data_IF_973807603053
#
_entry.id   IF_973807603053
#
_cell.length_a   1.000
_cell.length_b   1.000
_cell.length_c   1.000
_cell.angle_alpha   90.00
_cell.angle_beta   90.00
_cell.angle_gamma   90.00
#
_symmetry.space_group_name_H-M   'P 1'
#
loop_
_entity.id
_entity.type
_entity.pdbx_description
1 polymer ?
#
# COMPACT_ATOMS: atom_id res chain seq x y z
N UNK A 1 -16.58 2.77 -2.53
CA UNK A 1 -15.46 2.75 -1.69
C UNK A 1 -15.47 1.94 -0.79
N UNK A 2 -14.69 1.65 -0.42
CA UNK A 2 -14.45 0.70 0.73
C UNK A 2 -13.17 0.96 1.89
N UNK A 3 -13.58 0.46 2.88
CA UNK A 3 -12.43 0.44 4.02
C UNK A 3 -11.80 -0.09 3.94
N UNK A 4 -10.16 -0.36 3.72
CA UNK A 4 -9.32 -1.40 4.05
C UNK A 4 -9.04 -1.16 5.50
N UNK A 5 -8.95 -2.75 6.09
CA UNK A 5 -8.24 -3.20 7.76
C UNK A 5 -7.00 -3.74 6.82
N UNK A 6 -6.22 -3.41 8.30
CA UNK A 6 -4.70 -3.80 7.82
C UNK A 6 -4.00 -3.77 8.97
N UNK A 7 -2.67 -3.93 9.90
CA UNK A 7 -2.09 -4.02 10.28
C UNK A 7 -0.79 -2.42 10.00
N UNK A 8 -1.05 -1.44 10.83
CA UNK A 8 -0.35 -0.10 10.68
C UNK A 8 1.28 -0.46 10.98
N UNK A 9 1.62 -1.92 11.66
CA UNK A 9 3.17 -2.18 11.36
C UNK A 9 3.91 -1.44 12.31
N UNK A 10 5.31 -2.61 12.29
CA UNK A 10 5.99 -1.58 13.39
C UNK A 10 6.95 -0.63 12.97
N UNK A 11 7.06 -0.43 11.88
CA UNK A 11 8.01 0.62 11.39
C UNK A 11 7.06 2.08 11.39
N UNK A 12 6.10 1.28 10.97
CA UNK A 12 5.02 3.31 10.53
C UNK A 12 4.58 3.15 12.25
N UNK A 13 4.44 2.59 13.11
CA UNK A 13 4.69 3.11 14.59
C UNK A 13 5.68 3.54 14.62
N UNK A 14 6.90 2.96 14.86
CA UNK A 14 8.50 4.04 14.77
C UNK A 14 8.43 5.26 14.19
N UNK A 15 7.94 5.23 12.87
CA UNK A 15 8.03 6.31 12.64
C UNK A 15 7.29 7.77 12.91
N UNK A 16 5.66 7.06 13.18
CA UNK A 16 4.92 8.08 13.57
C UNK A 16 5.26 8.20 15.21
N UNK A 17 5.94 7.97 15.78
CA UNK A 17 6.79 7.93 17.56
C UNK A 17 7.50 9.14 17.04
N UNK A 18 8.37 8.82 16.03
CA UNK A 18 9.56 10.04 16.07
C UNK A 18 9.38 10.90 15.05
N UNK A 19 7.97 11.39 14.36
CA UNK A 19 7.62 12.56 13.82
C UNK A 19 6.76 13.20 15.29
N UNK A 20 6.14 12.59 16.19
CA UNK A 20 5.55 13.23 17.28
C UNK A 20 6.48 13.88 17.94
N UNK A 21 7.85 12.92 18.42
CA UNK A 21 8.58 13.55 19.32
C UNK A 21 9.18 14.60 18.71
N UNK A 22 9.59 14.87 17.60
CA UNK A 22 9.99 16.29 16.81
C UNK A 22 9.12 17.09 16.66
N UNK A 23 7.75 17.02 16.51
CA UNK A 23 6.51 18.18 16.56
C UNK A 23 6.61 18.43 17.85
N UNK A 24 6.50 17.69 18.91
CA UNK A 24 6.38 18.16 20.54
C UNK A 24 7.68 18.92 20.56
N UNK A 25 8.91 18.88 20.48
CA UNK A 25 10.13 19.17 20.31
C UNK A 25 10.65 19.01 22.10
N UNK A 26 10.85 20.61 22.59
CA UNK A 26 10.83 20.73 23.83
C UNK A 26 9.99 21.15 24.38
N UNK A 27 8.68 21.17 23.89
CA UNK A 27 7.07 21.70 24.93
C UNK A 27 7.17 20.61 25.82
N UNK A 28 6.56 20.88 26.74
CA UNK A 28 5.97 20.06 27.74
C UNK A 28 6.59 18.75 27.97
N UNK A 29 7.61 18.48 28.62
CA UNK A 29 8.61 16.86 28.15
C UNK A 29 8.10 16.09 29.12
N UNK A 30 7.76 16.63 30.34
CA UNK A 30 7.22 15.98 31.67
C UNK A 30 5.78 15.23 31.26
N UNK A 31 5.36 15.64 30.77
CA UNK A 31 3.96 14.36 30.22
C UNK A 31 3.61 14.09 28.76
N UNK A 32 4.91 13.70 28.05
CA UNK A 32 4.86 13.82 26.63
C UNK A 32 5.98 12.02 26.61
N UNK A 33 4.99 11.39 26.07
CA UNK A 33 5.43 9.64 25.68
C UNK A 33 5.64 9.53 24.35
N UNK A 34 5.47 10.55 23.31
CA UNK A 34 5.33 9.89 21.80
C UNK A 34 4.12 9.17 21.68
N UNK A 35 4.53 7.97 20.87
CA UNK A 35 3.19 7.16 20.40
C UNK A 35 2.85 6.08 21.57
N UNK A 36 2.39 5.85 21.74
CA UNK A 36 1.49 4.90 23.29
C UNK A 36 1.68 3.67 22.30
N UNK A 37 1.88 3.59 20.79
CA UNK A 37 1.76 1.87 20.65
C UNK A 37 3.61 1.48 20.48
N UNK A 38 4.49 2.63 21.34
CA UNK A 38 5.62 2.60 21.17
C UNK A 38 6.46 2.37 22.88
N UNK A 39 5.87 1.10 23.06
CA UNK A 39 6.42 0.77 25.29
C UNK A 39 7.89 1.15 25.52
N UNK A 40 8.05 1.55 26.08
CA UNK A 40 9.67 2.73 26.23
C UNK A 40 9.40 2.03 28.39
N UNK A 41 11.03 2.01 28.22
CA UNK A 41 11.32 2.04 29.94
C UNK A 41 10.95 3.13 30.53
N UNK A 42 11.01 3.62 32.00
CA UNK A 42 10.72 4.18 32.98
C UNK A 42 12.42 4.58 33.40
N UNK A 43 13.20 3.36 33.02
CA UNK A 43 14.17 4.15 34.15
C UNK A 43 15.00 5.61 33.72
N UNK A 44 15.78 6.12 34.42
CA UNK A 44 16.49 7.16 34.45
C UNK A 44 17.44 7.06 32.95
N UNK A 45 17.32 8.36 32.36
CA UNK A 45 18.24 8.43 31.53
C UNK A 45 19.76 8.92 31.96
N UNK A 46 20.92 8.38 31.39
CA UNK A 46 22.18 9.56 31.93
C UNK A 46 22.84 10.51 31.19
N UNK A 47 22.78 11.02 31.42
CA UNK A 47 23.17 12.71 31.39
C UNK A 47 23.77 13.04 29.96
N UNK A 48 24.72 11.49 29.49
CA UNK A 48 24.97 11.93 27.86
C UNK A 48 23.74 11.73 27.03
N UNK A 49 22.72 11.02 27.31
CA UNK A 49 21.95 10.26 26.50
C UNK A 49 20.77 11.67 26.59
N UNK A 50 20.54 12.22 27.91
CA UNK A 50 19.76 13.51 27.75
C UNK A 50 20.48 14.95 27.35
N UNK A 51 21.61 14.72 27.50
CA UNK A 51 22.63 15.99 25.88
C UNK A 51 22.11 15.52 24.40
N UNK A 52 22.17 14.33 24.18
CA UNK A 52 21.61 13.62 22.89
C UNK A 52 20.25 14.82 22.68
N UNK A 53 19.60 14.22 23.45
CA UNK A 53 18.03 14.50 23.50
C UNK A 53 18.06 15.81 23.04
N UNK A 54 18.53 16.98 24.01
CA UNK A 54 19.15 18.18 23.86
C UNK A 54 19.25 19.02 22.94
N UNK A 55 20.58 18.30 22.09
CA UNK A 55 20.79 18.55 20.85
C UNK A 55 20.07 18.35 19.56
N UNK A 56 19.14 17.59 19.65
CA UNK A 56 18.21 17.33 18.60
C UNK A 56 17.53 18.04 18.58
N UNK A 57 16.62 18.95 19.68
CA UNK A 57 15.62 19.31 20.09
C UNK A 57 13.92 18.86 20.43
N UNK A 58 14.36 17.25 20.81
CA UNK A 58 12.85 16.24 21.14
C UNK A 58 13.09 16.35 22.60
N UNK A 59 11.74 15.81 23.48
CA UNK A 59 11.74 15.46 24.62
C UNK A 59 12.74 14.28 24.89
N UNK A 60 13.57 14.10 26.12
CA UNK A 60 14.18 12.86 26.36
C UNK A 60 12.85 11.38 26.29
N UNK A 61 13.07 10.38 25.96
CA UNK A 61 11.67 9.20 26.34
C UNK A 61 13.09 8.60 26.27
N UNK A 62 12.51 7.54 27.20
CA UNK A 62 13.28 6.26 27.64
C UNK A 62 13.49 4.97 26.33
N UNK A 63 14.40 3.89 26.55
CA UNK A 63 14.32 3.02 25.48
C UNK A 63 13.06 2.36 24.87
N UNK A 64 13.05 2.28 23.55
CA UNK A 64 11.67 1.24 23.25
C UNK A 64 11.96 -0.12 23.51
N UNK A 65 11.18 -0.77 23.86
CA UNK A 65 11.63 -2.54 24.19
C UNK A 65 10.29 -2.85 23.77
N UNK A 66 9.27 -2.40 23.21
CA UNK A 66 8.49 -3.20 22.65
C UNK A 66 7.42 -2.40 21.63
N UNK A 67 7.01 -2.64 20.63
CA UNK A 67 5.91 -1.89 19.14
C UNK A 67 4.94 -3.09 19.51
N UNK A 68 3.43 -2.69 20.23
CA UNK A 68 2.45 -2.79 19.56
C UNK A 68 1.78 -2.38 18.54
N UNK A 69 1.53 -3.60 17.86
CA UNK A 69 0.89 -3.64 16.32
C UNK A 69 -0.70 -4.42 16.31
N UNK A 70 -1.50 -3.08 15.76
CA UNK A 70 -3.47 -3.58 16.04
C UNK A 70 -3.33 -3.14 14.11
N UNK A 71 -4.55 -4.16 14.76
CA UNK A 71 -5.45 -3.72 13.05
C UNK A 71 -5.85 -2.38 12.96
N UNK A 72 -6.29 -1.54 12.07
CA UNK A 72 -6.62 -0.30 11.94
C UNK A 72 -7.47 -0.03 10.94
N UNK A 73 -8.56 0.88 10.44
CA UNK A 73 -8.70 1.24 9.29
C UNK A 73 -7.82 2.06 8.53
N UNK A 74 -6.84 1.32 7.43
CA UNK A 74 -5.46 2.05 6.98
C UNK A 74 -6.12 3.10 5.81
N UNK A 75 -6.98 3.06 4.93
CA UNK A 75 -7.40 3.66 3.81
C UNK A 75 -9.12 3.82 3.58
N UNK A 76 -9.41 4.51 2.92
CA UNK A 76 -10.38 4.63 1.62
C UNK A 76 -9.73 4.12 0.78
N UNK A 77 -10.36 3.31 -0.07
CA UNK A 77 -9.92 2.60 -1.59
C UNK A 77 -11.00 2.78 -2.40
N UNK A 78 -10.79 3.14 -3.51
CA UNK A 78 -11.96 3.44 -4.28
C UNK A 78 -11.11 2.58 -5.86
N UNK A 79 -12.08 2.29 -6.22
CA UNK A 79 -11.94 1.24 -7.69
C UNK A 79 -12.82 1.19 -8.37
N UNK A 80 -12.88 1.82 -9.65
CA UNK A 80 -14.08 2.20 -11.13
C UNK A 80 -13.31 1.72 -12.15
N UNK A 81 -14.25 1.22 -13.31
CA UNK A 81 -13.73 0.38 -14.23
C UNK A 81 -14.94 -0.18 -14.82
N UNK A 82 -15.08 -1.10 -16.18
CA UNK A 82 -16.16 -1.56 -17.02
C UNK A 82 -15.47 -2.79 -16.71
N UNK A 83 -16.30 -3.75 -17.46
CA UNK A 83 -16.46 -5.24 -17.88
C UNK A 83 -17.08 -5.11 -19.11
N UNK A 84 -16.43 -5.67 -20.26
CA UNK A 84 -17.51 -6.07 -21.27
C UNK A 84 -17.33 -7.59 -21.92
N UNK A 85 -18.03 -8.12 -21.95
CA UNK A 85 -17.79 -9.87 -22.39
C UNK A 85 -18.69 -9.78 -23.39
N UNK A 86 -18.22 -10.69 -24.42
CA UNK A 86 -19.05 -11.28 -25.84
C UNK A 86 -19.02 -12.76 -25.75
N UNK A 87 -20.31 -13.20 -26.26
CA UNK A 87 -20.33 -14.41 -26.83
C UNK A 87 -20.88 -14.64 -27.93
N UNK A 88 -19.81 -15.42 -28.85
CA UNK A 88 -20.46 -16.13 -30.10
C UNK A 88 -20.67 -17.22 -30.42
N UNK A 89 -21.67 -17.88 -30.55
CA UNK A 89 -21.50 -19.32 -30.61
C UNK A 89 -22.08 -19.46 -32.24
N UNK A 90 -21.56 -20.51 -32.87
CA UNK A 90 -21.96 -20.29 -34.22
C UNK A 90 -21.30 -22.40 -35.11
N UNK A 91 -22.25 -22.23 -36.21
CA UNK A 91 -22.09 -23.57 -36.88
C UNK A 91 -21.92 -23.96 -38.31
N UNK A 92 -20.75 -24.67 -38.36
CA UNK A 92 -20.06 -24.50 -39.90
C UNK A 92 -20.01 -26.04 -40.65
N UNK A 93 -19.09 -26.27 -41.56
CA UNK A 93 -18.87 -27.34 -42.01
C UNK A 93 -17.97 -27.98 -41.26
N UNK A 94 -16.95 -27.15 -40.63
CA UNK A 94 -15.87 -27.48 -40.00
C UNK A 94 -15.94 -28.49 -38.36
N UNK A 95 -17.67 -27.62 -37.97
CA UNK A 95 -17.79 -28.18 -36.37
C UNK A 95 -18.64 -27.15 -36.10
N UNK A 96 -19.05 -27.19 -35.13
CA UNK A 96 -19.67 -26.19 -34.33
C UNK A 96 -18.32 -25.31 -33.30
N UNK A 97 -18.37 -23.74 -33.38
CA UNK A 97 -17.59 -23.07 -32.88
C UNK A 97 -17.97 -22.07 -31.87
N UNK A 98 -17.68 -22.16 -31.10
CA UNK A 98 -17.45 -20.62 -29.64
C UNK A 98 -16.30 -19.62 -29.27
N UNK A 99 -16.80 -18.75 -29.57
CA UNK A 99 -15.77 -17.26 -29.23
C UNK A 99 -16.40 -17.12 -27.72
N UNK A 100 -15.51 -16.72 -26.72
CA UNK A 100 -15.88 -15.96 -25.69
C UNK A 100 -14.41 -15.07 -25.71
N UNK A 101 -14.68 -14.16 -25.51
CA UNK A 101 -14.33 -12.58 -24.83
C UNK A 101 -14.48 -11.80 -23.94
N UNK A 102 -13.81 -11.40 -22.98
CA UNK A 102 -13.80 -10.58 -21.86
C UNK A 102 -12.94 -9.60 -22.00
N UNK A 103 -13.15 -8.56 -21.36
CA UNK A 103 -12.10 -7.50 -21.03
C UNK A 103 -13.16 -6.88 -19.98
N UNK A 104 -11.97 -6.20 -19.12
CA UNK A 104 -11.94 -5.63 -17.94
C UNK A 104 -11.15 -4.30 -18.04
N UNK A 105 -11.84 -2.97 -18.24
CA UNK A 105 -10.86 -1.64 -18.00
C UNK A 105 -11.00 -1.48 -16.91
N UNK A 106 -9.79 -0.85 -16.46
CA UNK A 106 -9.85 -0.49 -14.94
C UNK A 106 -9.56 1.34 -14.78
N UNK A 107 -10.38 1.89 -14.78
CA UNK A 107 -10.14 3.42 -14.71
C UNK A 107 -9.22 4.12 -14.15
N UNK A 108 -9.67 3.79 -12.42
CA UNK A 108 -9.34 3.95 -11.01
C UNK A 108 -9.07 3.39 -10.05
N UNK A 109 -7.85 2.86 -9.60
CA UNK A 109 -7.65 2.35 -8.19
C UNK A 109 -6.97 3.01 -6.92
N UNK A 110 -7.25 4.38 -6.40
CA UNK A 110 -7.12 5.05 -5.30
C UNK A 110 -6.86 4.37 -4.37
N UNK A 111 -5.77 4.95 -3.59
CA UNK A 111 -6.31 4.52 -1.74
C UNK A 111 -5.28 5.59 -1.35
N UNK A 112 -6.73 6.11 -0.50
CA UNK A 112 -6.00 7.63 0.44
C UNK A 112 -6.20 6.82 1.75
N UNK A 113 -4.93 7.42 2.47
CA UNK A 113 -4.51 6.87 3.69
C UNK A 113 -5.66 7.80 4.58
N UNK A 114 -5.93 6.94 6.22
CA UNK A 114 -6.70 7.67 7.04
C UNK A 114 -5.98 7.52 8.69
N UNK A 115 -5.99 7.77 9.06
CA UNK A 115 -5.88 7.69 11.25
C UNK A 115 -4.25 7.71 10.64
N UNK A 116 -3.66 7.43 11.77
CA UNK A 116 -2.45 7.14 11.78
C UNK A 116 -1.79 7.43 10.63
N UNK A 117 -2.39 6.78 9.37
CA UNK A 117 -1.19 7.10 7.89
C UNK A 117 -1.27 8.66 7.34
N UNK A 118 -2.32 9.14 7.72
CA UNK A 118 -2.84 10.51 7.21
C UNK A 118 -1.87 11.63 8.57
N UNK A 119 -1.77 11.01 9.76
CA UNK A 119 -0.49 11.51 10.20
C UNK A 119 0.72 11.80 9.93
N UNK A 120 0.82 10.36 9.43
CA UNK A 120 2.43 10.32 8.92
C UNK A 120 3.04 11.04 7.49
N UNK A 121 1.86 11.07 7.38
CA UNK A 121 1.47 11.92 5.20
C UNK A 121 1.76 13.18 5.70
N UNK A 122 0.60 13.98 6.79
CA UNK A 122 1.08 15.17 6.92
C UNK A 122 2.72 15.55 8.09
N UNK A 123 3.39 14.89 8.35
CA UNK A 123 4.17 14.62 9.28
C UNK A 123 5.19 14.85 7.74
N UNK A 124 5.78 14.36 6.91
CA UNK A 124 6.11 14.43 5.72
C UNK A 124 5.99 15.84 5.12
N UNK A 125 4.52 16.16 4.67
CA UNK A 125 4.27 17.23 4.15
C UNK A 125 4.78 18.50 4.69
N UNK A 126 4.92 18.57 6.24
CA UNK A 126 5.47 19.52 7.18
C UNK A 126 6.71 19.57 7.23
N UNK A 127 7.89 18.55 6.42
CA UNK A 127 9.30 18.42 6.56
C UNK A 127 9.57 17.59 8.04
N UNK A 128 8.73 17.30 8.46
CA UNK A 128 9.34 17.09 10.16
C UNK A 128 9.62 15.58 10.13
N UNK A 129 9.41 14.85 9.12
CA UNK A 129 9.91 13.94 8.44
C UNK A 129 10.32 13.66 7.20
N UNK A 130 11.64 12.85 6.74
CA UNK A 130 11.71 12.70 5.35
C UNK A 130 10.68 12.67 4.57
N UNK A 131 10.53 13.08 3.56
CA UNK A 131 9.94 12.03 2.00
C UNK A 131 10.17 11.33 1.47
N UNK A 132 11.57 10.37 1.42
CA UNK A 132 12.03 9.21 1.38
C UNK A 132 11.29 8.21 2.34
N UNK A 133 10.97 8.50 3.47
CA UNK A 133 10.00 7.28 4.24
C UNK A 133 8.91 7.20 3.16
N UNK A 134 8.75 6.22 2.33
CA UNK A 134 7.54 5.69 1.28
C UNK A 134 6.57 5.04 2.30
N UNK A 135 5.53 5.46 2.38
CA UNK A 135 4.22 5.02 2.12
C UNK A 135 3.93 4.18 1.25
N UNK A 136 3.98 2.65 1.16
CA UNK A 136 3.83 2.32 0.45
C UNK A 136 2.22 1.99 0.32
N UNK A 137 1.37 1.73 -0.99
CA UNK A 137 0.10 1.47 -1.14
C UNK A 137 -0.73 2.11 -1.09
N UNK A 138 -0.30 3.73 -1.03
CA UNK A 138 -1.17 4.95 -1.25
C UNK A 138 -1.30 5.77 -2.10
N UNK A 139 -2.32 6.53 -2.85
CA UNK A 139 -1.74 7.07 -3.86
C UNK A 139 -2.52 6.33 -4.89
N UNK A 140 -2.47 6.92 -6.21
CA UNK A 140 -2.88 5.92 -7.55
C UNK A 140 -2.00 4.91 -7.57
N UNK A 141 -3.21 3.55 -7.21
CA UNK A 141 -2.20 2.45 -7.37
C UNK A 141 -2.39 1.72 -8.82
N UNK A 142 -3.10 2.07 -9.79
CA UNK A 142 -3.46 1.75 -11.41
C UNK A 142 -2.07 1.93 -12.14
N UNK A 143 -1.53 0.41 -12.52
CA UNK A 143 -0.28 0.41 -12.85
C UNK A 143 0.88 0.05 -12.26
N UNK A 144 0.48 -0.25 -11.04
CA UNK A 144 1.83 -0.26 -9.84
C UNK A 144 1.28 -1.58 -9.24
N UNK A 145 2.37 -2.43 -9.09
CA UNK A 145 2.51 -4.08 -8.55
C UNK A 145 1.73 -4.89 -8.81
N UNK A 146 1.36 -5.30 -10.31
CA UNK A 146 0.34 -5.82 -10.67
C UNK A 146 -1.09 -5.57 -10.59
N UNK A 147 -1.42 -4.40 -10.36
CA UNK A 147 -2.96 -3.57 -11.04
C UNK A 147 -3.00 -3.04 -12.04
N UNK A 148 -3.46 -3.97 -13.42
CA UNK A 148 -3.30 -3.71 -14.47
C UNK A 148 -4.25 -2.96 -14.52
N UNK A 149 -4.01 -1.89 -15.75
CA UNK A 149 -5.18 -0.94 -16.17
C UNK A 149 -6.31 -2.16 -17.24
N UNK A 150 -5.82 -3.05 -17.65
CA UNK A 150 -6.51 -3.59 -18.90
C UNK A 150 -5.88 -4.73 -18.78
N UNK A 151 -6.88 -5.70 -18.63
CA UNK A 151 -7.23 -7.36 -18.68
C UNK A 151 -8.21 -8.06 -19.59
N UNK A 152 -7.08 -8.91 -20.57
CA UNK A 152 -8.04 -9.67 -22.07
C UNK A 152 -8.22 -10.86 -21.78
N UNK A 153 -9.09 -11.71 -22.06
CA UNK A 153 -9.60 -13.41 -21.82
C UNK A 153 -10.24 -13.70 -23.27
N UNK A 154 -9.33 -14.17 -24.29
CA UNK A 154 -10.19 -14.78 -25.55
C UNK A 154 -9.93 -16.42 -24.92
N UNK A 155 -11.36 -17.43 -25.77
CA UNK A 155 -10.81 -18.82 -25.47
C UNK A 155 -11.84 -19.20 -27.13
N UNK A 156 -11.48 -19.68 -27.55
CA UNK A 156 -11.95 -20.24 -28.91
C UNK A 156 -12.23 -21.87 -28.62
N UNK A 157 -13.44 -22.14 -28.94
CA UNK A 157 -14.21 -23.05 -28.73
C UNK A 157 -14.06 -24.00 -29.88
N UNK A 158 -13.89 -25.42 -30.46
CA UNK A 158 -14.10 -26.12 -31.56
C UNK A 158 -14.55 -27.44 -31.12
N UNK A 159 -15.63 -28.01 -31.65
CA UNK A 159 -16.43 -29.32 -31.25
C UNK A 159 -16.72 -29.64 -32.70
N UNK A 160 -16.61 -30.78 -33.37
CA UNK A 160 -17.06 -31.82 -34.33
C UNK A 160 -17.01 -33.36 -33.69
N UNK A 161 -18.43 -33.44 -33.57
CA UNK A 161 -18.69 -35.12 -33.63
C UNK A 161 -18.42 -35.46 -32.25
N UNK A 162 -17.06 -36.56 -31.98
CA UNK A 162 -16.51 -36.71 -30.67
C UNK A 162 -15.19 -35.98 -30.53
N UNK A 163 -15.05 -35.66 -31.08
CA UNK A 163 -13.62 -34.27 -30.95
C UNK A 163 -14.20 -32.94 -30.45
N UNK A 164 -13.10 -32.66 -30.21
CA UNK A 164 -13.24 -30.66 -28.99
C UNK A 164 -11.85 -30.55 -28.83
N UNK A 165 -11.71 -29.18 -29.05
CA UNK A 165 -10.43 -28.47 -28.39
C UNK A 165 -10.96 -27.37 -28.11
N UNK A 166 -9.96 -26.53 -27.56
CA UNK A 166 -9.67 -25.13 -27.20
C UNK A 166 -8.72 -24.14 -27.07
N UNK A 167 -8.68 -23.23 -27.69
CA UNK A 167 -7.44 -22.46 -26.97
C UNK A 167 -7.98 -20.99 -26.50
N UNK A 168 -7.13 -20.91 -25.25
CA UNK A 168 -7.25 -19.56 -24.68
C UNK A 168 -6.36 -18.97 -24.62
N UNK A 169 -6.46 -17.06 -25.20
CA UNK A 169 -5.32 -16.46 -24.74
C UNK A 169 -5.82 -15.27 -23.91
N UNK A 170 -4.72 -14.64 -23.14
CA UNK A 170 -4.69 -14.08 -22.08
C UNK A 170 -3.57 -12.97 -22.26
N UNK A 171 -3.82 -11.48 -21.92
CA UNK A 171 -3.41 -10.34 -22.11
C UNK A 171 -3.70 -9.41 -20.85
N UNK A 172 -2.43 -9.17 -20.32
CA UNK A 172 -2.45 -7.70 -19.09
C UNK A 172 -1.93 -6.80 -19.69
N UNK A 173 -2.62 -5.52 -19.28
CA UNK A 173 -1.82 -4.33 -19.18
C UNK A 173 -0.21 -4.33 -18.70
N UNK A 174 0.53 -3.41 -18.58
CA UNK A 174 1.77 -3.01 -17.90
C UNK A 174 1.57 -2.66 -16.68
N UNK A 175 2.21 -2.93 -16.02
CA UNK A 175 3.03 -2.20 -14.79
C UNK A 175 4.10 -2.12 -14.03
N UNK A 176 4.15 -1.10 -13.44
CA UNK A 176 5.70 -0.88 -12.73
C UNK A 176 5.88 -1.76 -11.09
N UNK A 177 6.75 -2.55 -10.87
CA UNK A 177 7.09 -2.49 -9.70
C UNK A 177 7.80 -1.79 -9.03
N UNK A 178 6.89 -1.60 -7.97
CA UNK A 178 7.52 -0.58 -6.82
C UNK A 178 8.24 -1.20 -5.96
N UNK A 179 8.82 -1.99 -5.44
CA UNK A 179 9.61 -3.05 -4.64
C UNK A 179 11.52 -3.07 -5.61
N UNK A 180 11.44 -2.87 -6.50
CA UNK A 180 12.79 -3.24 -7.24
C UNK A 180 12.94 -1.73 -7.20
N UNK A 181 13.23 -0.46 -6.21
CA UNK A 181 14.33 0.13 -5.87
C UNK A 181 15.80 -0.86 -5.50
N UNK A 182 16.70 -0.46 -6.77
CA UNK A 182 18.21 -0.89 -6.26
C UNK A 182 18.61 -0.24 -5.03
N UNK A 183 19.30 -0.51 -3.85
CA UNK A 183 20.08 -0.41 -3.22
C UNK A 183 20.51 0.86 -3.40
N UNK A 184 21.15 1.38 -4.54
CA UNK A 184 21.90 2.03 -5.20
C UNK A 184 20.95 3.42 -5.47
N UNK A 185 19.74 3.40 -6.01
CA UNK A 185 19.08 4.55 -5.61
C UNK A 185 18.80 4.59 -7.54
N UNK A 186 18.79 3.45 -8.04
CA UNK A 186 18.83 3.61 -9.91
C UNK A 186 17.47 2.76 -10.03
N UNK A 187 16.43 3.17 -10.73
CA UNK A 187 15.37 2.99 -10.99
C UNK A 187 15.63 1.71 -11.89
#
# INVERSE_FOLDING_TARGET
KDKTIGLFGRDNNTILDLAMLIENGTNNCASFTGNTAVLRDTDELDDGVLALFATAGICPVGQAYRVVDEYINMATRTLEGQDLGIRYDFDSKLGEFGLRYNVTFTDEFTQVPTGKFSSIQAAQASGTIPDYVNLKGFGDLLGIDGNYDEKHSMKLLWKKGDWGGSITALKKGDFIQSSLTLSDGTE
#
